data_IF_381173743139
#
_entry.id   IF_381173743139
#
_cell.length_a   1.000
_cell.length_b   1.000
_cell.length_c   1.000
_cell.angle_alpha   90.00
_cell.angle_beta   90.00
_cell.angle_gamma   90.00
#
_symmetry.space_group_name_H-M   'P 1'
#
loop_
_entity.id
_entity.type
_entity.pdbx_description
1 polymer ?
#
# COMPACT_ATOMS: atom_id res chain seq x y z
N UNK A 1 32.38 -40.19 -31.85
CA UNK A 1 33.35 -41.04 -32.74
C UNK A 1 32.65 -40.19 -34.29
N UNK A 2 31.31 -40.87 -34.24
CA UNK A 2 30.23 -40.14 -35.36
C UNK A 2 30.39 -38.67 -35.78
N UNK A 3 30.33 -37.90 -34.53
CA UNK A 3 31.19 -36.16 -34.62
C UNK A 3 32.15 -35.76 -35.57
N UNK A 4 33.39 -36.55 -34.91
CA UNK A 4 34.50 -36.69 -34.65
C UNK A 4 34.80 -36.48 -36.74
N UNK A 5 34.29 -37.93 -36.56
CA UNK A 5 34.72 -37.96 -38.15
C UNK A 5 34.01 -37.21 -39.41
N UNK A 6 32.71 -36.57 -38.71
CA UNK A 6 32.02 -35.54 -39.54
C UNK A 6 33.33 -34.36 -40.20
N UNK A 7 33.75 -33.77 -38.85
CA UNK A 7 34.86 -33.28 -38.91
C UNK A 7 35.54 -33.11 -39.37
N UNK A 8 36.53 -34.52 -39.39
CA UNK A 8 37.69 -34.82 -39.70
C UNK A 8 37.37 -34.71 -41.53
N UNK A 9 36.00 -35.70 -41.96
CA UNK A 9 35.54 -35.54 -43.40
C UNK A 9 35.55 -34.09 -43.71
N UNK A 10 34.90 -33.34 -43.39
CA UNK A 10 35.07 -31.81 -43.67
C UNK A 10 35.79 -31.33 -43.33
N UNK A 11 37.13 -31.28 -42.62
CA UNK A 11 38.55 -30.54 -42.73
C UNK A 11 39.03 -31.19 -44.48
N UNK A 12 38.70 -32.57 -44.43
CA UNK A 12 39.70 -33.32 -45.52
C UNK A 12 39.34 -32.82 -47.36
N UNK A 13 37.85 -32.19 -47.08
CA UNK A 13 36.79 -31.45 -47.92
C UNK A 13 36.50 -32.60 -48.76
N UNK A 14 36.06 -33.91 -48.31
CA UNK A 14 35.48 -34.82 -48.39
C UNK A 14 34.10 -34.97 -48.35
N UNK A 15 33.50 -35.16 -49.25
CA UNK A 15 31.52 -35.24 -48.82
C UNK A 15 31.01 -36.66 -47.88
N UNK A 16 30.33 -35.88 -47.22
CA UNK A 16 29.55 -36.82 -46.24
C UNK A 16 28.37 -37.56 -46.58
N UNK A 17 28.57 -38.72 -46.70
CA UNK A 17 27.36 -39.83 -47.10
C UNK A 17 27.05 -40.56 -45.51
N UNK A 18 25.29 -40.77 -45.31
CA UNK A 18 25.23 -41.48 -44.30
C UNK A 18 23.61 -41.89 -44.38
N UNK A 19 23.47 -42.74 -44.18
CA UNK A 19 22.17 -43.66 -44.37
C UNK A 19 21.29 -42.92 -43.44
N UNK A 20 20.04 -43.11 -44.16
CA UNK A 20 18.43 -42.51 -43.38
C UNK A 20 18.18 -43.98 -42.95
N UNK A 21 17.93 -44.22 -42.08
CA UNK A 21 17.16 -45.29 -41.85
C UNK A 21 15.37 -44.73 -41.82
N UNK A 22 14.78 -45.70 -43.07
CA UNK A 22 13.13 -45.62 -42.61
C UNK A 22 12.83 -46.69 -42.31
N UNK A 23 11.55 -46.37 -41.47
CA UNK A 23 11.09 -47.67 -40.92
C UNK A 23 10.98 -49.10 -41.41
N UNK A 24 10.92 -48.91 -43.31
CA UNK A 24 10.96 -50.37 -43.77
C UNK A 24 12.55 -50.39 -44.82
N UNK A 25 13.16 -49.60 -44.06
CA UNK A 25 14.93 -49.93 -44.58
C UNK A 25 14.75 -51.28 -44.60
N UNK A 26 15.45 -51.98 -45.96
CA UNK A 26 15.51 -53.35 -46.35
C UNK A 26 16.45 -53.36 -47.47
N UNK A 27 17.35 -54.23 -47.35
CA UNK A 27 18.21 -54.68 -48.41
C UNK A 27 18.78 -54.01 -49.66
N UNK A 28 17.22 -53.85 -50.15
CA UNK A 28 17.12 -53.46 -51.45
C UNK A 28 17.48 -51.67 -51.42
N UNK A 29 16.69 -51.39 -50.35
CA UNK A 29 16.82 -49.78 -50.22
C UNK A 29 18.59 -49.39 -49.97
N UNK A 30 19.21 -50.14 -49.54
CA UNK A 30 21.11 -49.90 -49.06
C UNK A 30 21.22 -50.19 -50.31
N UNK A 31 21.44 -51.23 -51.23
CA UNK A 31 21.79 -51.26 -52.42
C UNK A 31 21.58 -50.28 -53.87
N UNK A 32 20.10 -49.50 -53.52
CA UNK A 32 19.82 -48.31 -53.86
C UNK A 32 20.96 -47.02 -53.57
N UNK A 33 20.93 -46.95 -52.05
CA UNK A 33 22.04 -46.18 -51.34
C UNK A 33 23.30 -46.38 -51.74
N UNK A 34 24.03 -47.48 -51.87
CA UNK A 34 25.29 -47.89 -52.30
C UNK A 34 25.73 -47.71 -53.96
N UNK A 35 24.47 -47.40 -54.86
CA UNK A 35 24.49 -47.29 -56.16
C UNK A 35 24.69 -45.88 -56.94
N UNK A 36 23.91 -44.83 -55.62
CA UNK A 36 24.34 -43.54 -55.74
C UNK A 36 25.05 -43.15 -55.46
N UNK A 37 25.72 -43.86 -54.20
CA UNK A 37 27.38 -43.73 -53.34
C UNK A 37 28.10 -44.01 -54.55
N UNK A 38 28.14 -45.08 -55.45
CA UNK A 38 29.19 -45.03 -56.59
C UNK A 38 29.22 -44.29 -57.76
N UNK A 39 27.72 -43.81 -58.27
CA UNK A 39 28.25 -43.21 -59.17
C UNK A 39 28.64 -41.30 -58.43
N UNK A 40 27.89 -41.11 -57.18
CA UNK A 40 29.05 -40.07 -56.84
C UNK A 40 30.41 -39.96 -57.01
N UNK A 41 30.91 -40.89 -56.56
CA UNK A 41 32.28 -41.25 -56.55
C UNK A 41 33.22 -41.46 -57.47
N UNK A 42 32.53 -42.13 -58.47
CA UNK A 42 32.94 -42.42 -60.02
C UNK A 42 32.85 -41.28 -61.04
N UNK A 43 31.35 -41.63 -61.62
CA UNK A 43 30.97 -40.47 -62.45
C UNK A 43 32.14 -39.24 -61.88
N UNK A 44 31.11 -38.63 -60.60
CA UNK A 44 31.17 -36.84 -60.16
C UNK A 44 32.59 -37.20 -60.07
N UNK A 45 33.68 -38.05 -60.17
CA UNK A 45 34.77 -37.34 -58.90
C UNK A 45 34.99 -36.93 -57.48
N UNK A 46 33.99 -36.83 -57.10
CA UNK A 46 34.00 -36.38 -55.43
C UNK A 46 34.15 -37.52 -54.25
N UNK A 47 35.35 -37.14 -53.58
CA UNK A 47 35.68 -37.93 -51.88
C UNK A 47 34.81 -37.69 -51.42
N UNK A 48 34.45 -39.02 -51.18
CA UNK A 48 32.99 -38.97 -50.18
C UNK A 48 33.61 -40.03 -48.67
N UNK A 49 33.06 -39.41 -47.86
CA UNK A 49 33.38 -40.48 -46.20
C UNK A 49 32.07 -40.88 -46.23
N UNK A 50 32.14 -42.21 -45.82
CA UNK A 50 30.49 -42.97 -45.50
C UNK A 50 31.13 -43.32 -44.45
N UNK A 51 30.16 -42.85 -43.82
CA UNK A 51 29.86 -43.05 -41.94
C UNK A 51 29.04 -43.96 -41.73
N UNK A 52 29.06 -45.08 -41.26
CA UNK A 52 28.30 -45.98 -40.64
C UNK A 52 28.20 -46.39 -39.26
N UNK A 53 26.84 -46.27 -38.70
CA UNK A 53 26.74 -46.46 -37.33
C UNK A 53 26.33 -48.23 -36.77
N UNK A 54 26.88 -48.45 -35.86
CA UNK A 54 26.03 -49.75 -35.34
C UNK A 54 24.39 -49.68 -35.53
N UNK A 55 24.05 -49.00 -34.90
CA UNK A 55 22.12 -48.23 -34.89
C UNK A 55 22.10 -48.35 -36.69
N UNK A 56 22.72 -48.28 -37.67
CA UNK A 56 22.40 -48.31 -39.12
C UNK A 56 22.55 -49.38 -39.64
N UNK A 57 23.02 -50.90 -38.55
CA UNK A 57 22.99 -51.96 -38.96
C UNK A 57 22.07 -52.44 -39.17
N UNK A 58 20.78 -52.64 -39.57
CA UNK A 58 19.51 -53.18 -39.37
C UNK A 58 19.76 -54.82 -39.25
N UNK A 59 20.33 -55.15 -40.49
CA UNK A 59 20.49 -56.58 -41.09
C UNK A 59 21.90 -56.84 -41.47
N UNK A 60 22.61 -57.85 -40.96
CA UNK A 60 23.85 -58.22 -40.65
C UNK A 60 24.65 -58.48 -42.10
N UNK A 61 23.26 -58.54 -43.49
CA UNK A 61 23.66 -58.81 -44.69
C UNK A 61 24.19 -57.42 -45.21
N UNK A 62 23.95 -56.16 -44.42
CA UNK A 62 25.06 -55.15 -44.86
C UNK A 62 26.67 -55.18 -44.78
N UNK A 63 26.48 -56.21 -43.92
CA UNK A 63 28.16 -56.15 -43.41
C UNK A 63 28.99 -56.46 -44.44
N UNK A 64 28.05 -57.98 -45.07
CA UNK A 64 28.90 -58.81 -46.30
C UNK A 64 29.22 -57.47 -47.35
N UNK A 65 28.34 -56.82 -47.75
CA UNK A 65 28.77 -55.86 -48.67
C UNK A 65 29.70 -54.90 -48.43
N UNK A 66 29.49 -54.16 -46.96
CA UNK A 66 30.70 -53.79 -46.60
C UNK A 66 31.92 -54.47 -46.88
N UNK A 67 32.00 -55.49 -46.81
CA UNK A 67 32.99 -56.54 -46.73
C UNK A 67 33.58 -56.69 -47.66
N UNK A 68 32.57 -56.62 -49.06
CA UNK A 68 32.76 -57.24 -49.95
C UNK A 68 33.91 -55.52 -51.02
N UNK A 69 32.84 -54.67 -50.53
CA UNK A 69 33.46 -52.84 -50.41
C UNK A 69 35.19 -52.96 -50.36
N UNK A 70 35.36 -53.07 -48.80
CA UNK A 70 36.68 -52.91 -48.54
C UNK A 70 37.65 -54.12 -48.74
N UNK A 71 37.32 -55.63 -49.98
CA UNK A 71 38.11 -56.57 -50.40
C UNK A 71 38.44 -56.46 -51.62
N UNK A 72 37.11 -55.96 -52.41
CA UNK A 72 37.18 -55.92 -53.75
C UNK A 72 36.99 -54.42 -54.29
N UNK A 73 36.82 -53.45 -53.63
CA UNK A 73 35.94 -52.04 -54.08
C UNK A 73 35.05 -51.78 -54.51
N UNK A 74 34.16 -53.21 -55.27
CA UNK A 74 33.09 -53.25 -55.31
C UNK A 74 32.11 -54.00 -54.89
N UNK A 75 30.96 -54.31 -54.76
CA UNK A 75 30.06 -55.17 -54.52
C UNK A 75 29.51 -55.84 -55.85
N UNK A 76 29.55 -57.38 -55.66
CA UNK A 76 29.43 -58.04 -56.71
C UNK A 76 28.32 -57.89 -57.23
N UNK A 77 27.26 -57.99 -58.64
CA UNK A 77 25.77 -57.84 -58.83
C UNK A 77 25.44 -56.15 -58.05
N UNK A 78 26.14 -55.39 -57.72
CA UNK A 78 25.76 -54.03 -57.70
C UNK A 78 24.64 -53.73 -58.81
N UNK A 79 25.53 -53.76 -59.66
CA UNK A 79 24.71 -52.99 -61.29
C UNK A 79 24.45 -53.97 -61.61
N UNK A 80 23.43 -53.70 -62.37
CA UNK A 80 22.91 -54.52 -64.18
C UNK A 80 23.94 -54.52 -64.76
N UNK A 81 23.67 -55.34 -65.67
CA UNK A 81 24.94 -54.72 -67.22
C UNK A 81 24.02 -54.14 -67.95
N UNK A 82 23.05 -53.70 -67.90
CA UNK A 82 22.56 -52.36 -68.73
C UNK A 82 23.11 -50.71 -68.04
N UNK A 83 23.21 -50.90 -66.80
CA UNK A 83 23.67 -49.48 -65.44
C UNK A 83 25.14 -49.85 -66.12
N UNK A 84 25.97 -50.97 -66.28
CA UNK A 84 27.39 -51.25 -66.30
C UNK A 84 27.86 -50.46 -67.65
N UNK A 85 27.12 -50.68 -68.34
CA UNK A 85 27.18 -50.19 -70.03
C UNK A 85 27.06 -49.38 -70.09
N UNK A 86 26.10 -48.38 -69.21
CA UNK A 86 25.85 -46.64 -68.96
C UNK A 86 27.12 -45.84 -68.65
N UNK A 87 27.64 -46.67 -67.47
CA UNK A 87 28.32 -46.26 -66.63
C UNK A 87 30.04 -46.12 -67.31
N UNK A 88 30.07 -47.48 -68.05
CA UNK A 88 31.27 -47.38 -68.91
C UNK A 88 31.45 -46.33 -70.08
N UNK A 89 29.80 -46.08 -70.80
CA UNK A 89 29.89 -45.02 -71.97
C UNK A 89 30.58 -43.48 -71.18
N UNK A 90 29.62 -43.24 -70.14
CA UNK A 90 30.41 -42.29 -69.69
C UNK A 90 31.24 -41.61 -69.39
N UNK A 91 32.16 -42.88 -68.91
CA UNK A 91 33.66 -42.54 -68.48
C UNK A 91 34.71 -42.86 -69.28
N UNK A 92 33.95 -42.92 -70.46
CA UNK A 92 34.78 -43.96 -71.87
C UNK A 92 36.01 -42.02 -71.93
N UNK A 93 35.54 -41.09 -72.26
CA UNK A 93 36.13 -39.94 -72.87
C UNK A 93 37.36 -39.66 -71.16
N UNK A 94 37.06 -40.00 -70.47
CA UNK A 94 37.81 -39.96 -69.45
C UNK A 94 39.07 -40.93 -69.17
N UNK A 95 38.30 -42.17 -69.26
CA UNK A 95 38.92 -43.15 -69.35
C UNK A 95 40.42 -43.44 -70.67
N UNK A 96 40.17 -43.29 -72.08
CA UNK A 96 41.04 -42.60 -72.91
C UNK A 96 42.37 -41.91 -72.81
N UNK A 97 41.84 -40.98 -71.60
CA UNK A 97 43.29 -40.30 -71.28
C UNK A 97 44.49 -41.06 -70.50
N UNK A 98 44.09 -42.12 -70.04
CA UNK A 98 44.75 -42.89 -69.00
C UNK A 98 45.22 -43.97 -69.14
N UNK A 99 44.29 -44.49 -70.19
CA UNK A 99 44.73 -46.38 -70.51
C UNK A 99 45.07 -46.35 -71.83
N UNK A 100 46.01 -46.80 -72.04
CA UNK A 100 46.90 -47.59 -73.46
C UNK A 100 45.76 -48.42 -74.16
N UNK A 101 45.11 -49.59 -73.58
CA UNK A 101 44.41 -50.55 -74.33
C UNK A 101 42.74 -50.20 -74.26
N UNK A 102 42.08 -50.47 -74.83
CA UNK A 102 40.82 -49.62 -74.44
C UNK A 102 40.15 -50.95 -74.47
N UNK A 103 39.60 -51.39 -73.55
CA UNK A 103 38.20 -52.66 -73.63
C UNK A 103 37.48 -52.28 -72.33
N UNK A 104 36.03 -52.86 -72.82
CA UNK A 104 35.14 -52.31 -71.59
C UNK A 104 35.63 -53.38 -70.04
N UNK A 105 36.33 -53.90 -69.75
CA UNK A 105 36.52 -54.85 -68.50
C UNK A 105 37.73 -53.42 -68.12
N UNK A 106 38.96 -53.12 -68.76
CA UNK A 106 39.83 -52.30 -68.44
C UNK A 106 39.41 -50.74 -68.06
N UNK A 107 38.60 -50.43 -68.61
CA UNK A 107 37.40 -49.14 -68.23
C UNK A 107 37.07 -49.64 -67.29
N UNK A 108 36.05 -50.33 -67.07
CA UNK A 108 35.70 -51.05 -65.76
C UNK A 108 36.61 -51.25 -64.46
N UNK A 109 37.53 -51.71 -64.48
CA UNK A 109 38.89 -51.78 -63.45
C UNK A 109 39.22 -50.50 -63.35
N UNK A 110 39.54 -49.18 -64.43
CA UNK A 110 39.18 -48.04 -63.92
C UNK A 110 38.25 -47.45 -63.32
N UNK A 111 36.86 -47.52 -63.90
CA UNK A 111 35.82 -46.88 -62.50
C UNK A 111 36.20 -48.06 -61.03
N UNK A 112 36.17 -48.67 -60.87
CA UNK A 112 36.83 -49.42 -59.50
C UNK A 112 37.56 -48.52 -59.15
N UNK A 113 38.93 -48.59 -59.52
CA UNK A 113 40.00 -47.45 -58.81
C UNK A 113 40.19 -46.58 -58.29
N UNK A 114 38.66 -46.03 -59.52
CA UNK A 114 38.65 -44.22 -59.42
C UNK A 114 37.56 -44.02 -57.54
N UNK A 115 36.53 -45.92 -57.65
CA UNK A 115 35.77 -45.40 -56.84
C UNK A 115 36.60 -45.43 -55.24
N UNK A 116 37.71 -46.70 -55.59
CA UNK A 116 38.82 -47.10 -54.44
C UNK A 116 39.57 -46.57 -53.78
N UNK A 117 39.75 -44.82 -54.60
CA UNK A 117 40.98 -43.83 -54.62
C UNK A 117 39.90 -42.53 -53.54
N UNK A 118 38.73 -42.92 -54.05
CA UNK A 118 37.59 -41.66 -53.94
C UNK A 118 36.52 -42.18 -52.71
N UNK A 119 36.53 -43.52 -52.22
CA UNK A 119 35.76 -43.84 -50.91
C UNK A 119 36.52 -44.15 -49.67
N UNK A 120 35.95 -43.17 -49.20
CA UNK A 120 36.61 -43.35 -47.46
C UNK A 120 35.57 -44.15 -46.37
N UNK A 121 35.82 -45.29 -46.12
CA UNK A 121 34.64 -45.65 -45.22
C UNK A 121 34.90 -45.74 -43.88
N UNK A 122 34.21 -44.70 -43.10
CA UNK A 122 34.42 -45.01 -41.31
C UNK A 122 33.54 -45.54 -40.59
N UNK A 123 33.44 -46.81 -39.81
CA UNK A 123 32.71 -47.64 -39.35
C UNK A 123 32.97 -47.52 -37.78
N UNK A 124 31.66 -47.12 -37.20
CA UNK A 124 31.47 -46.84 -36.02
C UNK A 124 30.79 -47.48 -35.10
N UNK A 125 31.70 -48.27 -34.73
CA UNK A 125 30.91 -49.38 -33.44
C UNK A 125 31.25 -49.38 -32.33
N UNK A 126 30.39 -50.07 -31.37
CA UNK A 126 30.40 -49.71 -30.07
C UNK A 126 31.40 -51.19 -29.38
N UNK A 127 32.54 -51.36 -28.76
CA UNK A 127 33.19 -52.90 -28.29
C UNK A 127 32.06 -53.51 -27.23
N UNK A 128 31.35 -52.39 -26.48
CA UNK A 128 30.20 -53.40 -25.32
C UNK A 128 29.32 -54.18 -26.30
N UNK A 129 29.85 -55.60 -25.62
CA UNK A 129 28.97 -56.73 -25.85
C UNK A 129 29.96 -58.00 -27.01
N UNK A 130 29.45 -58.94 -27.30
CA UNK A 130 29.70 -59.99 -28.56
C UNK A 130 29.40 -60.08 -29.45
N UNK A 131 28.82 -58.58 -30.27
CA UNK A 131 28.54 -58.72 -31.51
C UNK A 131 29.57 -58.03 -32.19
N UNK A 132 30.41 -56.82 -31.93
CA UNK A 132 31.36 -56.70 -32.39
C UNK A 132 32.32 -57.93 -32.83
N UNK A 133 33.00 -58.49 -31.51
CA UNK A 133 33.45 -59.74 -31.77
C UNK A 133 32.95 -60.41 -32.87
N UNK A 134 31.79 -61.42 -33.13
CA UNK A 134 30.89 -62.06 -34.23
C UNK A 134 31.15 -61.25 -35.34
N UNK A 135 31.01 -59.98 -35.49
CA UNK A 135 30.83 -59.18 -36.56
C UNK A 135 32.75 -59.37 -37.48
N UNK A 136 33.12 -59.15 -36.58
CA UNK A 136 34.98 -59.65 -36.80
C UNK A 136 35.44 -60.39 -36.94
N UNK A 137 34.96 -61.71 -36.94
CA UNK A 137 35.19 -62.91 -37.01
C UNK A 137 34.41 -63.28 -38.33
N UNK A 138 33.50 -63.01 -38.72
CA UNK A 138 32.20 -63.44 -39.86
C UNK A 138 32.76 -62.31 -41.14
N UNK A 139 33.50 -61.20 -40.72
CA UNK A 139 33.70 -60.28 -41.93
C UNK A 139 35.05 -59.74 -41.39
N UNK A 140 36.46 -60.49 -42.58
CA UNK A 140 37.75 -60.66 -41.74
C UNK A 140 38.39 -59.14 -42.59
N UNK A 141 37.62 -58.46 -43.79
CA UNK A 141 37.96 -57.35 -44.54
C UNK A 141 37.88 -56.05 -43.68
N UNK A 142 36.86 -56.03 -42.35
CA UNK A 142 36.36 -54.79 -41.60
C UNK A 142 37.63 -54.53 -40.68
N UNK A 143 38.73 -56.12 -40.34
CA UNK A 143 40.04 -55.51 -39.61
C UNK A 143 41.03 -55.93 -40.20
N UNK A 144 41.28 -56.47 -41.49
CA UNK A 144 42.45 -56.62 -42.39
C UNK A 144 42.72 -55.23 -43.24
N UNK A 145 41.71 -54.69 -43.92
CA UNK A 145 41.46 -53.74 -44.40
C UNK A 145 40.60 -52.35 -44.07
N UNK A 146 40.92 -51.83 -42.41
CA UNK A 146 40.80 -51.07 -42.06
C UNK A 146 41.49 -50.64 -41.11
N UNK A 147 41.79 -49.35 -40.44
CA UNK A 147 42.79 -49.00 -39.64
C UNK A 147 41.73 -48.69 -37.62
N UNK A 148 42.23 -49.81 -36.77
CA UNK A 148 40.98 -49.62 -35.68
C UNK A 148 41.76 -48.26 -34.92
N UNK A 149 40.36 -47.40 -34.90
CA UNK A 149 41.03 -46.40 -34.14
C UNK A 149 40.21 -46.09 -32.27
N UNK A 150 40.88 -46.83 -31.41
CA UNK A 150 39.82 -47.41 -30.13
C UNK A 150 40.10 -45.81 -29.39
N UNK A 151 38.49 -45.44 -29.37
CA UNK A 151 37.60 -44.78 -28.47
C UNK A 151 37.98 -44.85 -27.09
N UNK A 152 38.79 -44.83 -25.80
CA UNK A 152 39.10 -45.07 -24.69
C UNK A 152 37.63 -44.29 -24.37
N UNK A 153 37.18 -44.66 -22.53
CA UNK A 153 36.36 -43.98 -21.90
C UNK A 153 37.27 -42.29 -21.93
N UNK A 154 36.60 -41.02 -21.66
CA UNK A 154 37.46 -40.02 -21.46
C UNK A 154 38.43 -39.99 -20.09
N UNK A 155 39.35 -39.65 -20.06
CA UNK A 155 40.43 -39.94 -18.98
C UNK A 155 40.35 -38.42 -18.15
N UNK A 156 40.67 -38.71 -17.02
CA UNK A 156 40.51 -37.04 -16.04
C UNK A 156 41.04 -35.79 -16.83
N UNK A 157 41.67 -36.21 -17.26
CA UNK A 157 42.30 -34.77 -18.20
C UNK A 157 41.60 -34.22 -18.87
N UNK A 158 40.77 -35.23 -20.20
CA UNK A 158 39.76 -34.68 -20.52
C UNK A 158 38.49 -34.43 -20.25
N UNK A 159 38.26 -34.61 -19.01
CA UNK A 159 37.26 -34.32 -18.14
C UNK A 159 37.52 -33.21 -17.31
N UNK A 160 38.13 -32.64 -16.98
CA UNK A 160 38.92 -31.16 -16.45
C UNK A 160 38.74 -30.20 -17.77
N UNK A 161 39.36 -30.31 -19.20
CA UNK A 161 39.54 -29.09 -20.23
C UNK A 161 38.35 -29.41 -20.40
N UNK A 162 37.51 -29.91 -20.49
CA UNK A 162 35.69 -29.97 -21.09
C UNK A 162 34.89 -29.01 -20.23
N UNK A 163 35.62 -29.75 -18.79
CA UNK A 163 34.56 -28.30 -17.80
C UNK A 163 35.04 -27.64 -17.97
N UNK A 164 36.66 -27.02 -17.71
CA UNK A 164 36.71 -25.75 -17.69
C UNK A 164 36.57 -25.05 -19.13
N UNK A 165 36.33 -25.90 -20.40
CA UNK A 165 36.43 -24.86 -21.62
C UNK A 165 34.55 -24.17 -21.13
N UNK A 166 33.67 -25.34 -20.74
CA UNK A 166 32.54 -24.70 -20.43
C UNK A 166 32.12 -23.54 -19.21
N UNK A 167 32.69 -24.18 -18.57
CA UNK A 167 32.63 -23.07 -17.14
C UNK A 167 33.84 -21.86 -17.80
N UNK A 168 34.60 -22.11 -18.74
CA UNK A 168 35.16 -20.41 -19.09
C UNK A 168 34.22 -19.70 -19.70
N UNK A 169 33.41 -19.91 -20.76
CA UNK A 169 32.47 -19.73 -20.95
C UNK A 169 31.28 -18.51 -19.48
N UNK A 170 31.48 -19.10 -18.61
CA UNK A 170 30.29 -19.22 -17.56
C UNK A 170 31.03 -17.79 -16.22
N UNK A 171 31.06 -16.77 -16.53
CA UNK A 171 31.50 -15.45 -15.54
C UNK A 171 31.06 -15.53 -14.33
N UNK A 172 29.73 -16.01 -14.28
CA UNK A 172 28.89 -15.75 -13.01
C UNK A 172 30.21 -16.76 -11.82
N UNK A 173 30.94 -17.24 -12.09
CA UNK A 173 31.58 -18.13 -10.87
C UNK A 173 33.00 -17.22 -10.38
N UNK A 174 33.30 -17.12 -9.20
CA UNK A 174 34.42 -16.74 -9.31
C UNK A 174 35.88 -17.77 -9.51
N UNK A 175 36.85 -17.41 -10.05
CA UNK A 175 38.00 -17.47 -10.80
C UNK A 175 38.48 -18.90 -9.42
N UNK A 176 38.64 -17.95 -8.69
CA UNK A 176 39.34 -18.95 -7.46
C UNK A 176 38.47 -19.79 -6.23
N UNK A 177 37.20 -20.12 -6.84
CA UNK A 177 36.34 -21.66 -6.75
C UNK A 177 36.22 -22.28 -8.15
N UNK A 178 36.65 -22.16 -9.18
CA UNK A 178 36.27 -22.62 -10.43
C UNK A 178 37.15 -23.63 -10.58
N UNK A 179 38.29 -23.87 -10.13
CA UNK A 179 39.15 -24.75 -10.70
C UNK A 179 38.61 -26.38 -9.29
N UNK A 180 38.47 -25.83 -8.20
CA UNK A 180 37.62 -26.84 -7.33
C UNK A 180 36.52 -27.79 -7.60
N UNK A 181 35.47 -27.00 -8.39
CA UNK A 181 34.21 -26.86 -9.21
C UNK A 181 34.47 -27.79 -9.82
N UNK A 182 35.81 -27.72 -11.34
CA UNK A 182 35.95 -28.34 -12.32
C UNK A 182 36.72 -29.91 -11.71
N UNK A 183 37.16 -29.97 -10.70
CA UNK A 183 37.85 -30.52 -9.99
C UNK A 183 36.85 -32.30 -9.76
N UNK A 184 36.09 -31.49 -8.94
CA UNK A 184 34.96 -31.72 -8.25
C UNK A 184 33.90 -32.74 -9.56
N UNK A 185 33.30 -32.01 -10.49
CA UNK A 185 32.85 -32.37 -11.63
C UNK A 185 33.51 -33.66 -12.11
N UNK A 186 34.63 -33.51 -12.18
CA UNK A 186 35.08 -34.63 -12.84
C UNK A 186 34.90 -35.97 -11.93
N UNK A 187 35.46 -36.10 -10.67
CA UNK A 187 35.72 -36.44 -9.88
C UNK A 187 34.16 -37.71 -9.28
N UNK A 188 33.29 -36.94 -9.83
CA UNK A 188 31.69 -37.33 -9.91
C UNK A 188 31.16 -37.95 -10.81
N UNK A 189 31.87 -37.57 -11.95
CA UNK A 189 31.77 -38.31 -12.81
C UNK A 189 32.39 -39.86 -13.02
N UNK A 190 33.49 -39.88 -12.79
CA UNK A 190 34.35 -41.17 -12.24
C UNK A 190 33.70 -41.85 -11.29
N UNK A 191 33.15 -41.17 -10.39
CA UNK A 191 32.64 -42.27 -9.20
C UNK A 191 31.51 -43.45 -9.81
N UNK A 192 30.84 -41.96 -10.80
CA UNK A 192 29.16 -42.99 -11.34
C UNK A 192 29.65 -44.26 -12.11
N UNK A 193 30.77 -44.15 -13.10
CA UNK A 193 31.28 -45.08 -13.45
C UNK A 193 31.85 -46.43 -12.59
N UNK A 194 32.47 -45.96 -11.29
CA UNK A 194 32.57 -46.90 -10.63
C UNK A 194 31.41 -47.60 -9.78
N UNK A 195 30.46 -46.91 -9.80
CA UNK A 195 29.47 -46.92 -8.99
C UNK A 195 28.50 -48.25 -10.38
N UNK A 196 28.35 -47.86 -11.58
CA UNK A 196 27.85 -48.52 -12.66
C UNK A 196 28.38 -50.24 -12.61
N UNK A 197 29.52 -50.51 -12.23
CA UNK A 197 30.06 -51.28 -12.45
C UNK A 197 29.90 -52.16 -11.34
N UNK A 198 29.58 -51.46 -9.40
CA UNK A 198 29.37 -52.44 -9.00
C UNK A 198 27.82 -52.71 -8.90
N UNK A 199 27.17 -51.44 -9.54
CA UNK A 199 25.75 -52.02 -9.99
C UNK A 199 25.47 -53.20 -10.68
N UNK A 200 26.18 -53.66 -11.81
CA UNK A 200 26.55 -54.90 -12.35
C UNK A 200 26.65 -56.05 -12.02
N UNK A 201 27.59 -55.91 -10.93
CA UNK A 201 27.95 -57.36 -10.19
C UNK A 201 27.00 -57.58 -8.89
N UNK A 202 26.65 -56.19 -8.36
CA UNK A 202 25.70 -56.55 -7.40
C UNK A 202 24.16 -57.02 -8.37
N UNK A 203 23.19 -56.42 -8.87
CA UNK A 203 22.22 -56.54 -9.51
C UNK A 203 22.26 -57.13 -11.28
N UNK A 204 23.16 -57.37 -11.30
CA UNK A 204 23.29 -58.22 -12.37
C UNK A 204 22.78 -57.10 -14.11
N UNK A 205 22.40 -55.98 -13.45
CA UNK A 205 21.92 -54.78 -14.67
C UNK A 205 22.68 -53.87 -15.28
N UNK A 206 23.11 -53.78 -16.58
CA UNK A 206 24.06 -52.83 -16.90
C UNK A 206 23.73 -51.20 -16.69
N UNK A 207 24.40 -50.42 -16.36
CA UNK A 207 23.61 -49.10 -16.11
C UNK A 207 25.24 -48.43 -17.08
N UNK A 208 25.52 -47.17 -17.70
CA UNK A 208 26.51 -46.96 -18.37
C UNK A 208 26.46 -45.42 -17.84
N UNK A 209 27.64 -44.85 -17.72
CA UNK A 209 28.11 -43.27 -17.75
C UNK A 209 28.64 -43.29 -19.03
N UNK A 210 28.04 -42.70 -19.97
CA UNK A 210 28.75 -41.64 -21.27
C UNK A 210 28.86 -40.31 -21.20
N UNK A 211 30.09 -39.84 -22.01
CA UNK A 211 30.23 -38.64 -22.08
C UNK A 211 29.58 -37.63 -22.60
N UNK A 212 28.07 -38.02 -22.77
CA UNK A 212 26.86 -37.15 -23.18
C UNK A 212 26.27 -36.51 -21.94
N UNK A 213 26.18 -38.01 -21.20
CA UNK A 213 25.20 -37.92 -19.72
C UNK A 213 26.46 -36.81 -18.91
N UNK A 214 28.05 -36.59 -19.08
CA UNK A 214 28.67 -35.25 -18.30
C UNK A 214 28.50 -34.37 -19.03
N UNK A 215 28.18 -33.88 -20.27
CA UNK A 215 27.77 -32.66 -21.03
C UNK A 215 26.66 -32.24 -20.66
N UNK A 216 25.74 -33.27 -20.10
CA UNK A 216 24.30 -33.27 -19.68
C UNK A 216 24.31 -32.36 -18.29
N UNK A 217 25.15 -33.30 -17.65
CA UNK A 217 25.46 -33.03 -16.21
C UNK A 217 26.38 -31.35 -15.84
N UNK A 218 27.01 -31.20 -16.95
CA UNK A 218 27.31 -29.75 -17.01
C UNK A 218 26.42 -28.69 -17.34
N UNK A 219 25.59 -29.28 -18.85
CA UNK A 219 24.69 -27.59 -19.03
C UNK A 219 23.90 -28.16 -17.75
N UNK A 220 23.18 -28.73 -17.21
CA UNK A 220 22.19 -29.28 -16.03
C UNK A 220 23.03 -28.53 -15.05
N UNK A 221 23.75 -28.04 -14.38
CA UNK A 221 24.61 -27.52 -13.39
C UNK A 221 24.75 -26.00 -13.58
N UNK A 222 24.87 -25.76 -15.04
CA UNK A 222 24.96 -24.36 -15.40
C UNK A 222 23.46 -23.63 -15.79
N UNK A 223 22.49 -24.30 -16.09
CA UNK A 223 21.13 -24.07 -16.05
C UNK A 223 20.60 -23.72 -14.59
N UNK A 224 21.01 -24.68 -13.42
CA UNK A 224 20.57 -24.76 -12.17
C UNK A 224 21.20 -23.87 -11.23
N UNK A 225 22.26 -23.36 -11.76
CA UNK A 225 23.10 -22.17 -10.98
C UNK A 225 22.51 -20.93 -11.41
N UNK A 226 22.18 -20.52 -12.77
CA UNK A 226 21.99 -19.18 -13.61
C UNK A 226 20.43 -19.19 -12.40
N UNK A 227 19.62 -20.04 -12.71
CA UNK A 227 17.81 -19.91 -11.92
C UNK A 227 18.33 -19.45 -10.26
N UNK A 228 18.86 -20.50 -9.93
CA UNK A 228 19.26 -20.40 -8.08
C UNK A 228 19.76 -18.77 -7.88
N UNK A 229 20.82 -17.96 -8.92
CA UNK A 229 21.34 -17.12 -8.21
C UNK A 229 20.13 -15.85 -8.48
N UNK A 230 19.44 -16.00 -9.70
CA UNK A 230 18.45 -14.87 -10.15
C UNK A 230 17.16 -15.30 -9.19
N UNK A 231 17.13 -16.31 -8.50
CA UNK A 231 16.02 -16.55 -7.61
C UNK A 231 16.01 -15.63 -6.10
N UNK A 232 17.72 -16.30 -5.90
CA UNK A 232 18.27 -15.21 -4.72
C UNK A 232 18.67 -14.07 -4.78
N UNK A 233 19.18 -13.20 -5.97
CA UNK A 233 19.03 -12.19 -6.32
C UNK A 233 17.41 -11.37 -6.33
N UNK A 234 16.66 -11.73 -6.74
CA UNK A 234 15.39 -11.67 -6.55
C UNK A 234 14.87 -11.21 -4.69
N UNK A 235 15.16 -12.31 -4.10
CA UNK A 235 14.89 -12.55 -2.70
C UNK A 235 15.65 -11.61 -1.62
N UNK A 236 17.25 -11.27 -1.99
CA UNK A 236 17.80 -10.32 -1.69
C UNK A 236 17.27 -8.69 -1.93
N UNK A 237 17.41 -8.41 -3.13
CA UNK A 237 16.68 -7.07 -3.64
C UNK A 237 15.18 -6.54 -2.79
N UNK A 238 14.20 -7.97 -2.97
CA UNK A 238 12.97 -7.85 -1.91
C UNK A 238 13.26 -7.72 -0.22
N UNK A 239 14.64 -8.50 0.30
CA UNK A 239 14.81 -8.27 1.88
C UNK A 239 15.61 -7.22 1.84
N UNK A 240 16.23 -6.21 0.89
CA UNK A 240 17.01 -4.80 0.65
C UNK A 240 15.85 -3.90 0.69
N UNK A 241 15.11 -3.66 -0.13
CA UNK A 241 13.89 -2.93 -0.04
C UNK A 241 12.85 -2.70 0.98
N UNK A 242 12.40 -4.09 1.79
CA UNK A 242 12.04 -4.30 2.83
C UNK A 242 13.11 -3.28 4.00
N UNK A 243 14.18 -3.58 3.81
CA UNK A 243 14.79 -2.83 4.98
C UNK A 243 15.17 -1.47 5.28
N UNK A 244 15.11 -0.86 3.89
CA UNK A 244 14.74 0.46 3.23
C UNK A 244 13.74 1.28 3.97
N UNK A 245 12.67 -0.07 3.84
CA UNK A 245 11.28 0.59 4.33
C UNK A 245 10.96 0.56 5.77
N UNK A 246 11.65 -0.10 6.10
CA UNK A 246 11.71 -0.29 8.05
C UNK A 246 12.52 0.78 8.47
N UNK A 247 13.69 1.41 7.35
CA UNK A 247 14.37 2.68 8.15
C UNK A 247 14.17 3.93 8.17
N UNK A 248 12.93 3.89 7.02
CA UNK A 248 12.12 5.28 6.61
C UNK A 248 11.04 5.52 7.17
N UNK A 249 10.63 4.11 7.83
CA UNK A 249 9.34 4.45 8.87
C UNK A 249 10.10 4.75 10.45
N UNK A 250 11.31 3.88 10.83
CA UNK A 250 12.09 4.58 11.58
C UNK A 250 11.98 6.17 12.30
N UNK A 251 12.59 6.23 10.51
CA UNK A 251 13.01 8.19 10.37
C UNK A 251 11.59 8.60 10.70
N UNK A 252 10.73 8.30 10.27
CA UNK A 252 9.21 9.12 9.95
C UNK A 252 8.56 9.06 11.93
N UNK A 253 8.85 7.64 12.49
CA UNK A 253 8.27 7.39 14.04
C UNK A 253 9.19 8.62 15.27
N UNK A 254 10.55 8.77 14.50
CA UNK A 254 11.39 10.15 15.41
C UNK A 254 10.68 11.37 15.23
N UNK A 255 10.46 11.57 13.93
CA UNK A 255 9.84 12.93 13.75
C UNK A 255 8.62 12.56 14.32
N UNK A 256 7.50 12.36 14.09
CA UNK A 256 6.44 11.85 14.91
C UNK A 256 6.15 11.78 16.33
N UNK A 257 7.42 11.29 16.62
CA UNK A 257 7.46 11.45 18.33
C UNK A 257 7.84 12.77 18.71
N UNK A 258 8.99 13.90 17.44
CA UNK A 258 8.98 14.94 18.24
C UNK A 258 7.96 15.97 18.03
N UNK A 259 6.91 15.56 16.96
CA UNK A 259 5.70 16.55 17.08
C UNK A 259 4.94 16.60 18.27
N UNK A 260 4.49 15.13 18.52
CA UNK A 260 3.98 15.11 19.33
C UNK A 260 4.44 15.81 20.96
N UNK A 261 6.01 15.17 21.33
CA UNK A 261 6.30 16.32 22.28
C UNK A 261 6.14 17.46 22.38
N UNK A 262 5.96 19.19 21.28
CA UNK A 262 5.84 20.04 21.23
C UNK A 262 4.08 19.88 21.47
N UNK A 263 3.52 19.20 20.80
CA UNK A 263 1.77 18.95 21.04
C UNK A 263 1.36 19.01 22.31
N UNK A 264 1.92 17.97 22.92
CA UNK A 264 1.98 17.71 24.34
C UNK A 264 2.24 18.87 25.44
N UNK A 265 3.60 19.73 24.88
CA UNK A 265 3.51 20.78 26.01
C UNK A 265 2.41 21.97 25.25
N UNK A 266 2.07 21.96 24.14
CA UNK A 266 1.27 23.16 23.80
C UNK A 266 -0.09 22.83 24.14
N UNK A 267 -0.42 21.66 24.55
CA UNK A 267 -1.59 20.76 25.45
C UNK A 267 -2.01 21.03 26.57
N UNK A 268 -0.95 20.92 27.43
CA UNK A 268 -0.56 21.04 28.43
C UNK A 268 -0.60 22.66 29.46
N UNK A 269 -0.18 23.47 28.21
CA UNK A 269 -0.66 25.39 28.49
C UNK A 269 -2.18 25.59 28.54
N UNK A 270 -2.80 24.92 26.81
CA UNK A 270 -4.17 25.17 26.84
C UNK A 270 -5.33 24.77 27.67
N UNK A 271 -4.82 23.40 28.22
CA UNK A 271 -5.28 22.46 29.48
C UNK A 271 -5.53 23.56 30.90
N UNK A 272 -4.82 23.82 31.40
CA UNK A 272 -3.67 24.53 32.10
C UNK A 272 -4.69 25.97 31.77
N UNK A 273 -4.52 27.11 31.36
CA UNK A 273 -5.64 28.13 30.76
C UNK A 273 -7.17 27.84 31.18
N UNK A 274 -7.54 26.81 30.44
CA UNK A 274 -9.18 26.43 30.38
C UNK A 274 -9.20 26.21 31.84
N UNK A 275 -8.40 25.36 32.66
CA UNK A 275 -9.03 25.10 34.36
C UNK A 275 -8.66 26.04 35.03
N UNK A 276 -7.68 27.10 34.92
CA UNK A 276 -7.71 28.50 35.02
C UNK A 276 -9.66 29.43 34.81
N UNK A 277 -9.63 29.37 33.66
CA UNK A 277 -10.76 30.29 33.21
C UNK A 277 -12.39 29.43 34.12
N UNK A 278 -12.19 27.84 34.11
CA UNK A 278 -12.96 27.16 34.84
C UNK A 278 -13.00 27.88 36.04
N UNK A 279 -12.11 27.87 36.70
CA UNK A 279 -11.94 28.67 38.17
C UNK A 279 -12.46 29.38 38.32
N UNK A 280 -12.06 30.77 37.44
CA UNK A 280 -12.85 32.23 37.46
C UNK A 280 -14.07 32.00 37.29
N UNK A 281 -14.75 31.05 36.34
CA UNK A 281 -16.51 31.21 36.05
C UNK A 281 -16.99 30.73 36.70
N UNK A 282 -16.42 29.66 37.67
CA UNK A 282 -17.21 28.85 38.65
C UNK A 282 -17.16 30.10 40.24
N UNK A 283 -15.98 30.76 40.39
CA UNK A 283 -15.60 31.32 41.60
C UNK A 283 -16.68 32.96 41.18
N UNK A 284 -16.98 33.80 39.85
CA UNK A 284 -18.10 34.36 39.33
C UNK A 284 -19.19 34.00 39.12
N UNK A 285 -19.74 33.38 39.13
CA UNK A 285 -21.16 31.96 38.99
C UNK A 285 -21.47 31.89 40.45
N UNK A 286 -20.58 31.57 41.24
CA UNK A 286 -21.06 31.73 43.02
C UNK A 286 -20.99 33.22 43.45
N UNK A 287 -20.27 34.25 43.06
CA UNK A 287 -20.77 35.43 43.18
C UNK A 287 -22.00 35.81 42.72
N UNK A 288 -22.53 36.04 41.50
CA UNK A 288 -23.80 35.65 40.60
C UNK A 288 -24.58 35.13 41.48
N UNK A 289 -24.82 34.32 41.73
CA UNK A 289 -25.75 33.63 42.32
C UNK A 289 -25.89 33.71 44.08
N UNK A 290 -25.08 34.32 44.95
CA UNK A 290 -25.55 35.12 46.04
C UNK A 290 -25.78 36.45 45.45
N UNK A 291 -25.15 37.57 44.98
CA UNK A 291 -25.75 38.53 44.55
C UNK A 291 -27.34 38.12 44.16
N UNK A 292 -27.92 37.31 43.18
CA UNK A 292 -28.99 37.17 42.65
C UNK A 292 -30.08 36.67 44.20
N UNK A 293 -30.00 35.91 45.20
CA UNK A 293 -30.28 35.68 46.15
C UNK A 293 -30.52 36.95 47.09
N UNK A 294 -29.49 37.73 47.46
CA UNK A 294 -29.71 38.82 48.15
C UNK A 294 -30.43 39.75 47.42
N UNK A 295 -30.67 39.93 46.20
CA UNK A 295 -31.74 41.12 45.20
C UNK A 295 -33.20 40.69 45.53
N UNK A 296 -33.31 38.80 45.48
CA UNK A 296 -34.80 38.77 45.50
C UNK A 296 -35.06 38.64 46.66
N UNK A 297 -34.30 38.62 48.01
CA UNK A 297 -34.67 38.81 49.53
C UNK A 297 -34.94 40.40 49.11
N UNK A 298 -34.45 41.00 49.17
CA UNK A 298 -34.54 42.56 49.42
C UNK A 298 -35.90 42.93 48.40
N UNK A 299 -36.28 42.44 47.28
CA UNK A 299 -37.30 42.16 46.30
C UNK A 299 -38.94 42.14 47.49
N UNK A 300 -38.82 41.24 48.18
CA UNK A 300 -39.63 40.68 49.00
C UNK A 300 -39.89 42.15 50.16
N UNK A 301 -39.14 42.43 50.55
CA UNK A 301 -38.86 43.49 52.03
C UNK A 301 -39.55 44.89 51.25
N UNK A 302 -39.45 44.86 50.28
CA UNK A 302 -40.00 46.57 49.08
C UNK A 302 -41.35 45.82 49.14
N UNK A 303 -42.13 44.65 48.79
CA UNK A 303 -43.40 44.64 48.50
C UNK A 303 -43.99 44.58 49.76
N UNK A 304 -43.69 44.05 50.82
CA UNK A 304 -44.11 44.02 52.18
C UNK A 304 -44.47 45.57 53.01
N UNK A 305 -43.20 46.17 52.60
CA UNK A 305 -43.36 47.94 52.88
C UNK A 305 -44.27 48.44 52.13
N UNK A 306 -44.80 48.45 50.97
CA UNK A 306 -45.99 48.87 49.90
C UNK A 306 -46.81 48.67 50.11
N UNK A 307 -47.56 47.87 51.41
CA UNK A 307 -48.89 47.05 51.60
C UNK A 307 -49.30 47.70 52.71
N UNK A 308 -47.95 48.43 53.38
CA UNK A 308 -48.15 48.65 54.92
C UNK A 308 -48.80 49.94 54.74
N UNK A 309 -47.97 50.81 53.42
CA UNK A 309 -48.47 52.41 53.30
C UNK A 309 -49.59 52.93 52.67
N UNK A 310 -50.04 51.69 52.04
CA UNK A 310 -51.49 52.09 51.01
C UNK A 310 -52.42 52.14 52.29
N UNK A 311 -52.42 50.86 53.34
CA UNK A 311 -53.18 51.29 54.45
C UNK A 311 -53.30 52.36 55.25
N UNK A 312 -51.97 52.95 55.79
CA UNK A 312 -52.20 54.36 56.35
C UNK A 312 -52.85 55.72 55.58
N UNK A 313 -52.59 55.34 54.46
CA UNK A 313 -52.76 56.59 53.41
C UNK A 313 -54.66 56.26 53.58
N UNK A 314 -55.19 55.19 53.46
CA UNK A 314 -56.45 55.27 53.07
C UNK A 314 -57.16 55.45 54.70
N UNK A 315 -56.88 55.57 56.00
CA UNK A 315 -57.16 55.89 57.28
C UNK A 315 -57.39 57.04 57.30
N UNK A 316 -56.18 58.27 56.93
CA UNK A 316 -55.68 59.45 57.11
C UNK A 316 -57.16 60.26 56.40
N UNK A 317 -57.56 59.60 54.86
CA UNK A 317 -58.33 60.51 54.27
C UNK A 317 -59.80 60.45 54.84
N UNK A 318 -60.14 58.68 55.59
CA UNK A 318 -61.35 58.61 56.07
C UNK A 318 -61.48 59.66 57.20
N UNK A 319 -60.77 60.18 58.16
CA UNK A 319 -60.92 61.14 58.83
C UNK A 319 -61.11 62.29 58.57
N UNK A 320 -60.45 63.14 57.41
CA UNK A 320 -60.49 64.40 56.88
C UNK A 320 -61.93 64.47 56.35
N UNK A 321 -62.62 63.90 55.79
CA UNK A 321 -64.09 63.62 55.07
C UNK A 321 -65.57 63.65 56.23
N UNK A 322 -64.74 63.23 57.66
CA UNK A 322 -66.14 63.76 58.33
C UNK A 322 -65.78 65.44 59.02
N UNK A 323 -64.84 65.54 59.38
CA UNK A 323 -64.83 67.24 59.67
C UNK A 323 -65.05 68.17 58.98
N UNK A 324 -65.07 67.62 57.51
CA UNK A 324 -65.86 69.61 56.44
C UNK A 324 -66.73 69.69 56.39
N UNK A 325 -67.97 68.86 56.91
CA UNK A 325 -68.91 69.32 57.04
C UNK A 325 -69.31 70.99 58.18
N UNK A 326 -68.77 70.45 59.17
CA UNK A 326 -68.91 71.57 60.19
C UNK A 326 -68.80 72.52 59.93
N UNK A 327 -67.42 72.37 59.06
CA UNK A 327 -66.95 74.16 59.01
C UNK A 327 -67.13 74.71 58.15
N UNK A 328 -67.88 74.36 56.71
CA UNK A 328 -68.61 75.04 55.81
C UNK A 328 -70.03 75.80 56.59
N UNK A 329 -70.74 74.92 57.58
CA UNK A 329 -71.69 75.26 58.24
C UNK A 329 -71.81 76.86 58.99
N UNK A 330 -70.28 76.46 59.67
CA UNK A 330 -70.42 77.62 60.75
C UNK A 330 -69.66 78.59 59.82
N UNK A 331 -68.65 78.71 58.12
CA UNK A 331 -68.15 79.60 57.69
C UNK A 331 -69.71 80.28 56.63
N UNK A 332 -70.87 79.60 56.62
CA UNK A 332 -72.16 80.01 55.64
C UNK A 332 -72.94 81.05 56.68
N UNK A 333 -72.46 80.87 58.27
CA UNK A 333 -73.42 81.35 58.85
C UNK A 333 -72.38 82.92 59.29
N UNK A 334 -71.91 83.18 59.17
CA UNK A 334 -70.75 83.86 59.30
C UNK A 334 -71.16 84.90 58.01
N UNK A 335 -71.42 84.59 56.77
CA UNK A 335 -71.14 85.40 56.08
C UNK A 335 -72.72 86.79 55.49
N UNK A 336 -74.34 85.62 56.52
CA UNK A 336 -75.13 86.65 56.55
C UNK A 336 -75.27 88.24 57.36
N UNK A 337 -74.35 88.20 58.21
CA UNK A 337 -73.98 88.99 59.00
C UNK A 337 -73.92 90.70 58.55
N UNK A 338 -74.77 91.77 58.80
CA UNK A 338 -74.63 93.01 58.13
C UNK A 338 -74.29 94.04 58.76
N UNK A 339 -73.42 95.28 58.53
CA UNK A 339 -72.44 96.07 59.21
C UNK A 339 -73.61 97.05 60.30
N UNK A 340 -74.79 96.79 59.98
CA UNK A 340 -75.76 97.43 60.60
C UNK A 340 -76.16 96.87 61.97
N UNK A 341 -76.54 95.31 62.03
CA UNK A 341 -76.77 94.75 63.14
C UNK A 341 -75.30 94.94 64.44
N UNK A 342 -74.52 94.95 64.04
CA UNK A 342 -73.11 94.76 64.85
C UNK A 342 -72.91 96.52 64.89
N UNK A 343 -73.34 97.62 64.49
CA UNK A 343 -73.41 98.96 64.54
C UNK A 343 -74.53 99.19 65.97
N UNK A 344 -75.67 98.70 65.79
CA UNK A 344 -76.26 98.56 66.88
C UNK A 344 -76.15 97.63 67.90
N UNK A 345 -75.60 96.94 68.11
CA UNK A 345 -74.88 95.90 69.13
C UNK A 345 -73.95 97.11 69.89
N UNK A 346 -73.06 97.59 69.38
CA UNK A 346 -72.03 98.40 69.98
C UNK A 346 -72.72 99.24 70.43
N UNK A 347 -73.80 99.72 70.25
CA UNK A 347 -74.63 101.31 70.86
C UNK A 347 -75.25 100.98 72.32
N UNK A 348 -75.16 99.68 72.81
CA UNK A 348 -75.84 98.88 73.63
C UNK A 348 -74.80 99.59 75.00
N UNK A 349 -75.44 100.30 75.78
CA UNK A 349 -73.95 100.30 77.10
C UNK A 349 -74.38 99.20 78.25
N UNK A 350 -75.51 98.61 78.42
CA UNK A 350 -75.82 97.32 79.17
C UNK A 350 -76.08 96.41 77.92
N UNK A 351 -75.68 95.32 77.67
CA UNK A 351 -76.51 94.19 76.66
C UNK A 351 -77.08 92.79 77.34
N UNK A 352 -77.80 92.01 76.70
CA UNK A 352 -78.46 91.10 77.67
C UNK A 352 -77.49 90.04 77.68
N UNK A 353 -77.29 88.90 78.74
CA UNK A 353 -76.47 88.10 79.44
C UNK A 353 -76.05 86.92 78.08
N UNK A 354 -77.04 86.68 77.19
CA UNK A 354 -76.52 85.61 75.73
C UNK A 354 -75.42 86.20 74.87
N UNK A 355 -76.14 87.74 74.93
CA UNK A 355 -75.06 88.83 74.01
C UNK A 355 -73.65 89.14 74.59
N UNK A 356 -73.84 89.11 75.50
CA UNK A 356 -72.00 89.67 76.40
C UNK A 356 -71.41 88.13 76.38
N UNK A 357 -72.31 86.38 75.98
CA UNK A 357 -71.83 85.61 76.83
C UNK A 357 -70.82 85.42 75.31
N UNK A 358 -71.90 85.33 74.03
CA UNK A 358 -71.21 85.21 72.37
C UNK A 358 -69.89 86.29 72.22
N UNK A 359 -69.82 87.59 72.57
CA UNK A 359 -69.29 88.68 72.84
C UNK A 359 -67.84 87.93 73.50
N UNK A 360 -67.92 87.23 74.23
CA UNK A 360 -66.45 86.64 75.50
C UNK A 360 -66.14 85.12 74.54
N UNK A 361 -66.94 84.78 73.91
CA UNK A 361 -66.49 83.26 73.04
C UNK A 361 -65.70 83.62 71.77
N UNK A 362 -66.12 84.97 71.32
CA UNK A 362 -65.45 85.59 70.03
C UNK A 362 -64.33 86.08 70.95
N UNK A 363 -63.88 87.15 72.00
CA UNK A 363 -62.61 87.54 72.21
C UNK A 363 -61.64 86.50 72.61
N UNK A 364 -62.38 85.30 72.63
CA UNK A 364 -61.31 83.87 73.27
C UNK A 364 -60.58 83.69 72.02
N UNK A 365 -61.85 83.42 70.97
CA UNK A 365 -61.61 83.27 69.84
C UNK A 365 -60.62 83.62 68.51
N UNK A 366 -60.92 85.13 69.38
CA UNK A 366 -59.82 86.31 68.87
C UNK A 366 -58.74 85.77 69.34
N UNK A 367 -58.29 85.36 70.57
CA UNK A 367 -57.10 85.41 71.11
C UNK A 367 -56.72 86.58 72.71
N UNK A 368 -57.89 87.84 72.72
CA UNK A 368 -57.33 88.72 73.06
C UNK A 368 -57.06 88.55 74.94
N UNK A 369 -56.42 89.05 75.86
CA UNK A 369 -56.20 88.46 76.93
C UNK A 369 -57.34 89.23 78.02
N UNK A 370 -57.92 89.92 77.92
CA UNK A 370 -59.24 90.34 78.78
C UNK A 370 -60.69 90.18 78.56
N UNK A 371 -61.50 90.12 78.92
CA UNK A 371 -62.74 89.25 78.72
C UNK A 371 -64.02 90.61 79.25
N UNK A 372 -64.19 91.56 78.63
CA UNK A 372 -64.91 92.39 79.21
C UNK A 372 -65.46 92.71 78.61
N UNK A 373 -66.70 93.90 78.23
CA UNK A 373 -67.85 94.00 77.24
C UNK A 373 -67.20 95.43 76.98
N UNK A 374 -66.34 95.89 77.29
CA UNK A 374 -65.83 97.02 76.94
C UNK A 374 -64.69 96.86 75.68
N UNK A 375 -63.95 96.01 75.90
CA UNK A 375 -63.26 95.12 74.77
C UNK A 375 -64.22 94.45 73.48
N UNK A 376 -64.99 94.00 74.51
CA UNK A 376 -66.03 93.00 73.07
C UNK A 376 -66.72 94.10 72.05
N UNK A 377 -67.24 95.68 72.88
CA UNK A 377 -67.06 96.66 71.57
C UNK A 377 -66.30 97.51 70.99
N UNK A 378 -64.82 97.33 71.43
CA UNK A 378 -64.10 98.06 71.03
C UNK A 378 -62.91 96.88 69.59
N UNK A 379 -63.21 95.71 69.47
CA UNK A 379 -62.97 94.95 68.54
C UNK A 379 -63.82 95.20 67.90
N UNK A 380 -65.13 94.91 68.24
CA UNK A 380 -66.41 95.28 67.08
C UNK A 380 -66.25 96.75 66.35
N UNK A 381 -65.63 97.51 67.17
CA UNK A 381 -65.47 99.28 66.50
C UNK A 381 -64.60 98.98 65.43
N UNK A 382 -63.60 97.88 65.50
CA UNK A 382 -62.82 97.80 63.98
C UNK A 382 -63.27 97.61 62.90
N UNK A 383 -63.45 98.45 61.77
CA UNK A 383 -64.03 98.44 60.51
C UNK A 383 -63.76 96.79 59.69
N UNK A 384 -62.59 96.49 59.81
CA UNK A 384 -62.19 95.14 59.23
C UNK A 384 -62.53 93.64 60.04
N UNK A 385 -63.72 93.90 61.27
CA UNK A 385 -63.44 92.99 62.17
C UNK A 385 -64.68 91.78 61.65
N UNK A 386 -65.25 91.74 60.82
CA UNK A 386 -66.09 90.71 60.41
C UNK A 386 -65.15 89.74 59.14
N UNK A 387 -64.56 90.34 58.36
CA UNK A 387 -63.03 90.51 57.30
C UNK A 387 -61.70 89.02 58.27
N UNK A 388 -61.97 89.61 59.24
CA UNK A 388 -60.98 89.40 59.74
C UNK A 388 -61.53 87.76 60.31
N UNK A 389 -62.76 87.80 60.83
CA UNK A 389 -63.66 86.58 61.18
C UNK A 389 -63.52 85.34 60.23
N UNK A 390 -64.14 86.09 59.06
CA UNK A 390 -64.20 84.82 57.44
C UNK A 390 -62.51 84.72 57.64
N UNK A 391 -61.70 84.96 57.42
CA UNK A 391 -60.52 84.60 57.04
C UNK A 391 -59.38 83.94 57.95
N UNK A 392 -59.77 83.68 59.08
CA UNK A 392 -58.83 83.16 60.14
C UNK A 392 -59.09 81.56 59.81
N UNK A 393 -57.31 80.91 59.99
CA UNK A 393 -57.06 79.86 59.76
C UNK A 393 -57.99 78.72 60.95
N UNK A 394 -58.49 78.07 61.12
CA UNK A 394 -59.00 77.21 61.93
C UNK A 394 -57.82 76.34 62.62
N UNK A 395 -56.99 76.34 62.03
CA UNK A 395 -55.26 75.51 62.18
C UNK A 395 -54.38 76.34 63.13
N UNK A 396 -54.53 77.40 63.43
CA UNK A 396 -54.32 78.50 64.55
C UNK A 396 -54.79 78.67 65.59
N UNK A 397 -55.80 78.10 66.01
CA UNK A 397 -56.83 77.60 67.13
C UNK A 397 -56.02 76.81 68.01
N UNK A 398 -55.42 76.93 69.27
CA UNK A 398 -54.58 76.52 69.85
C UNK A 398 -55.38 75.64 70.56
N UNK A 399 -54.74 74.22 71.27
CA UNK A 399 -55.56 73.55 72.22
C UNK A 399 -55.21 73.96 73.62
N UNK A 400 -55.02 75.10 74.12
CA UNK A 400 -55.71 76.15 75.11
C UNK A 400 -56.30 77.24 75.36
N UNK A 401 -56.75 77.38 73.90
CA UNK A 401 -57.88 78.12 73.58
C UNK A 401 -59.59 77.26 73.56
N UNK A 402 -58.82 76.10 72.87
CA UNK A 402 -60.03 75.42 72.64
C UNK A 402 -60.92 74.81 74.34
N UNK A 403 -59.83 74.67 75.26
CA UNK A 403 -60.17 73.98 76.46
C UNK A 403 -61.05 75.47 76.85
N UNK A 404 -60.59 76.72 77.19
CA UNK A 404 -61.32 78.32 77.14
C UNK A 404 -62.70 78.07 76.98
N UNK A 405 -62.60 77.89 75.72
CA UNK A 405 -63.85 77.90 74.79
C UNK A 405 -65.12 77.13 75.35
N UNK A 406 -64.45 75.94 75.98
CA UNK A 406 -65.51 74.78 76.52
C UNK A 406 -65.49 74.85 77.72
N UNK A 407 -65.59 76.24 78.60
CA UNK A 407 -66.24 76.33 79.66
C UNK A 407 -67.39 77.63 79.21
N UNK A 408 -67.31 78.43 78.28
CA UNK A 408 -68.64 78.95 78.04
C UNK A 408 -69.82 78.21 76.35
N UNK A 409 -68.76 77.31 76.55
CA UNK A 409 -69.61 76.17 75.49
C UNK A 409 -70.64 75.33 75.91
#
# INVERSE_FOLDING_TARGET
KKLLAKIAGFTAKCQIFEIQLTRNYNEISFREDLKILFYQIGLKNMKTVFILNDAQIVEENFLEYINNILSNGIVPGLFTDEERDGIINEIREEAIKYIKILSNENIWHYFIRKCTLNLHIILCMNPTGNLLRNRARNFPALINNTTIDYFARWPQQALYAVAEHFLSRFKLISDEYKNNIIEHMAMVHESVNFYCDIYMEKMRRKAYATPTNYLDFIHTFIHLYKQKKEDLSKQAERLNVGIIRIDEASILIQEMDKKLEIQRKELAIKTKKCDDLLTEITTLTAKQTERKSRALDKKQLVDEQLITIEKEKHDAESQLEEAMPALIEAQQGLDTLKAADITEMRSFANPVDTLRLIGYCMLIYLGHPSISWKDVRAVMADMKFITNLKTRDPDLFTSKQAVQLKIYL
#
